data_IF_681263437086
#
_entry.id   IF_681263437086
#
_cell.length_a   1.000
_cell.length_b   1.000
_cell.length_c   1.000
_cell.angle_alpha   90.00
_cell.angle_beta   90.00
_cell.angle_gamma   90.00
#
_symmetry.space_group_name_H-M   'P 1'
#
loop_
_entity.id
_entity.type
_entity.pdbx_description
1 polymer ?
#
# COMPACT_ATOMS: atom_id res chain seq x y z
N UNK A 1 15.34 -9.12 -13.72
CA UNK A 1 14.61 -9.08 -13.05
C UNK A 1 13.79 -10.40 -12.51
N UNK A 2 13.84 -11.50 -13.19
CA UNK A 2 13.00 -12.75 -12.77
C UNK A 2 13.64 -13.31 -11.42
N UNK A 3 14.96 -13.30 -11.38
CA UNK A 3 15.94 -13.93 -10.45
C UNK A 3 16.20 -13.17 -8.85
N UNK A 4 16.13 -11.84 -9.25
CA UNK A 4 16.36 -11.48 -7.99
C UNK A 4 15.09 -10.94 -7.00
N UNK A 5 13.91 -11.03 -7.19
CA UNK A 5 12.81 -10.99 -6.49
C UNK A 5 13.18 -12.83 -5.96
N UNK A 6 13.44 -13.90 -6.60
CA UNK A 6 13.57 -15.08 -6.13
C UNK A 6 14.36 -15.41 -5.05
N UNK A 7 15.43 -14.45 -5.47
CA UNK A 7 16.36 -14.46 -4.04
C UNK A 7 16.14 -13.90 -2.82
N UNK A 8 15.68 -12.58 -3.06
CA UNK A 8 14.90 -12.01 -1.72
C UNK A 8 14.32 -12.70 -0.92
N UNK A 9 13.20 -13.51 -1.58
CA UNK A 9 12.12 -14.75 -1.41
C UNK A 9 12.75 -15.92 -0.14
N UNK A 10 14.19 -16.31 -1.01
CA UNK A 10 14.71 -17.18 -0.25
C UNK A 10 15.63 -16.74 1.20
N UNK A 11 16.13 -15.37 1.42
CA UNK A 11 17.06 -14.87 2.00
C UNK A 11 16.22 -14.89 3.27
N UNK A 12 14.46 -14.86 3.10
CA UNK A 12 14.18 -15.18 4.44
C UNK A 12 13.70 -16.13 4.84
N UNK A 13 14.75 -17.53 4.44
CA UNK A 13 14.48 -18.95 4.65
C UNK A 13 15.31 -19.20 5.78
N UNK A 14 16.65 -19.01 6.20
CA UNK A 14 17.29 -19.43 7.08
C UNK A 14 18.04 -19.18 8.59
N UNK A 15 15.95 -18.53 9.00
CA UNK A 15 16.81 -18.00 10.58
C UNK A 15 15.80 -18.89 11.37
N UNK A 16 16.10 -20.00 10.99
CA UNK A 16 15.10 -20.83 12.11
C UNK A 16 16.33 -21.22 13.23
N UNK A 17 16.29 -20.19 14.32
CA UNK A 17 17.04 -20.75 15.60
C UNK A 17 15.78 -20.04 16.40
N UNK A 18 16.28 -21.72 17.70
CA UNK A 18 15.96 -21.49 18.46
C UNK A 18 15.71 -20.33 19.69
N UNK A 19 14.54 -19.59 19.15
CA UNK A 19 14.32 -18.20 20.90
C UNK A 19 13.04 -18.43 21.11
N UNK A 20 12.96 -18.37 22.49
CA UNK A 20 11.69 -18.15 23.21
C UNK A 20 10.80 -17.78 22.20
N UNK A 21 9.25 -18.60 22.06
CA UNK A 21 8.50 -17.88 21.22
C UNK A 21 7.87 -16.69 21.82
N UNK A 22 8.04 -15.13 21.33
CA UNK A 22 7.45 -14.19 21.65
C UNK A 22 6.13 -14.54 20.84
N UNK A 23 5.94 -15.26 19.80
CA UNK A 23 5.37 -14.86 18.36
C UNK A 23 4.26 -16.30 18.41
N UNK A 24 3.20 -16.20 19.49
CA UNK A 24 1.91 -17.20 18.77
C UNK A 24 1.88 -17.93 17.59
N UNK A 25 2.22 -18.65 16.86
CA UNK A 25 1.50 -19.56 15.94
C UNK A 25 -0.02 -19.24 15.93
N UNK A 26 -0.76 -18.97 14.69
CA UNK A 26 -2.33 -18.93 14.56
C UNK A 26 -2.54 -17.50 13.82
N UNK A 27 -4.20 -17.41 14.16
CA UNK A 27 -4.60 -16.31 13.14
C UNK A 27 -3.94 -14.51 14.15
N UNK A 28 -3.92 -13.90 13.00
CA UNK A 28 -3.17 -12.51 13.26
C UNK A 28 -4.05 -11.68 12.65
N UNK A 29 -4.33 -10.48 13.62
CA UNK A 29 -4.66 -9.06 12.91
C UNK A 29 -3.78 -8.07 12.92
N UNK A 30 -4.00 -7.40 11.68
CA UNK A 30 -3.31 -5.86 11.49
C UNK A 30 -3.98 -4.55 11.03
N UNK A 31 -3.66 -3.96 12.23
CA UNK A 31 -4.56 -2.24 11.45
C UNK A 31 -3.42 -1.51 11.47
N UNK A 32 -3.64 -0.91 10.04
CA UNK A 32 -2.43 0.21 10.31
C UNK A 32 -3.45 1.48 9.51
N UNK A 33 -3.11 2.68 10.18
CA UNK A 33 -3.50 3.64 9.76
C UNK A 33 -2.05 4.63 9.34
N UNK A 34 -2.55 5.55 8.20
CA UNK A 34 -0.92 6.47 7.73
C UNK A 34 -1.64 7.45 6.72
N UNK A 35 -0.25 8.28 6.34
CA UNK A 35 -0.62 9.11 5.48
C UNK A 35 0.79 8.81 4.05
N UNK A 36 -0.20 8.87 2.42
CA UNK A 36 1.04 8.99 1.43
C UNK A 36 0.64 10.20 1.26
N UNK A 37 2.19 10.79 0.26
CA UNK A 37 2.79 12.24 -0.01
C UNK A 37 2.63 11.41 -1.27
N UNK A 38 1.89 11.36 -2.52
CA UNK A 38 2.50 11.56 -4.29
C UNK A 38 3.75 12.08 -4.65
N UNK A 39 4.56 11.45 -5.36
CA UNK A 39 5.93 11.48 -5.84
C UNK A 39 5.37 11.47 -7.60
N UNK A 40 6.38 12.54 -8.01
CA UNK A 40 6.48 12.47 -9.23
C UNK A 40 5.56 13.25 -9.94
N UNK A 41 4.79 13.31 -11.18
CA UNK A 41 3.66 13.61 -12.07
C UNK A 41 2.61 14.02 -11.16
N UNK A 42 1.92 12.97 -10.13
CA UNK A 42 1.12 13.23 -9.49
C UNK A 42 1.27 13.24 -7.87
N UNK A 43 1.22 15.18 -7.53
CA UNK A 43 1.66 14.63 -6.08
C UNK A 43 -0.15 15.40 -5.52
N UNK A 44 -0.29 14.28 -4.79
CA UNK A 44 -1.26 14.67 -4.11
C UNK A 44 -1.60 13.39 -2.79
N UNK A 45 -2.25 13.92 -1.55
CA UNK A 45 -1.97 13.67 -0.72
C UNK A 45 -2.74 12.59 -0.40
N UNK A 46 -2.92 11.32 0.44
CA UNK A 46 -4.12 10.47 0.52
C UNK A 46 -3.69 10.22 2.21
N UNK A 47 -4.97 9.67 2.63
CA UNK A 47 -5.51 9.14 4.05
C UNK A 47 -5.22 7.47 4.30
N UNK A 48 -4.93 6.54 4.75
CA UNK A 48 -5.24 5.11 4.42
C UNK A 48 -5.47 4.46 5.71
N UNK A 49 -6.51 3.62 6.02
CA UNK A 49 -6.74 2.77 6.96
C UNK A 49 -6.96 1.84 6.11
N UNK A 50 -6.17 0.61 6.63
CA UNK A 50 -6.22 -0.79 6.67
C UNK A 50 -6.11 -1.98 7.50
N UNK A 51 -7.09 -2.82 7.06
CA UNK A 51 -7.02 -3.99 7.95
C UNK A 51 -6.80 -5.65 7.09
N UNK A 52 -5.83 -6.03 7.60
CA UNK A 52 -5.31 -7.07 6.92
C UNK A 52 -5.71 -8.75 8.21
N UNK A 53 -6.18 -9.69 7.81
CA UNK A 53 -6.37 -10.83 8.56
C UNK A 53 -5.70 -12.26 8.04
N UNK A 54 -5.31 -12.99 9.04
CA UNK A 54 -4.28 -13.79 8.28
C UNK A 54 -3.55 -14.68 9.20
N UNK A 55 -2.68 -15.68 8.86
CA UNK A 55 -1.92 -16.71 9.66
C UNK A 55 -0.52 -16.25 10.09
N UNK A 56 -0.02 -16.56 11.09
CA UNK A 56 1.11 -16.31 11.53
C UNK A 56 1.75 -17.62 11.59
N UNK A 57 2.79 -17.76 9.69
CA UNK A 57 3.09 -18.89 10.73
C UNK A 57 4.25 -19.39 11.64
N UNK A 58 4.75 -18.67 11.79
CA UNK A 58 6.27 -18.81 12.29
C UNK A 58 6.43 -17.09 12.57
N UNK A 59 7.47 -17.02 13.67
CA UNK A 59 7.90 -16.03 14.59
C UNK A 59 8.29 -14.91 13.32
N UNK A 60 8.70 -15.29 12.35
CA UNK A 60 9.08 -14.50 10.84
C UNK A 60 8.05 -14.38 9.55
N UNK A 61 7.09 -15.10 9.48
CA UNK A 61 6.44 -14.73 8.49
C UNK A 61 4.91 -14.99 8.95
N UNK A 62 4.03 -14.30 8.24
CA UNK A 62 2.37 -13.58 8.09
C UNK A 62 2.18 -13.85 6.75
N UNK A 63 0.95 -14.52 6.47
CA UNK A 63 0.16 -14.42 5.50
C UNK A 63 -0.97 -14.28 5.35
N UNK A 64 -1.79 -13.08 4.65
CA UNK A 64 -2.77 -12.68 4.99
C UNK A 64 -3.48 -11.60 3.57
N UNK A 65 -4.96 -11.92 4.06
CA UNK A 65 -5.68 -10.83 2.92
C UNK A 65 -6.39 -9.83 3.86
N UNK A 66 -6.65 -8.39 3.31
CA UNK A 66 -7.08 -7.53 3.79
C UNK A 66 -8.10 -6.34 2.71
N UNK A 67 -8.76 -5.40 3.38
CA UNK A 67 -9.05 -4.52 2.86
C UNK A 67 -8.41 -3.34 3.26
N UNK A 68 -8.79 -2.06 2.83
CA UNK A 68 -8.40 -0.50 3.14
C UNK A 68 -9.77 0.36 2.96
N UNK A 69 -9.55 1.43 3.22
CA UNK A 69 -10.14 3.06 3.07
C UNK A 69 -9.37 3.71 3.04
N UNK A 70 -9.29 4.52 1.86
CA UNK A 70 -8.12 5.34 1.16
C UNK A 70 -9.00 6.56 1.17
N UNK A 71 -8.43 7.55 1.48
CA UNK A 71 -8.76 8.99 1.21
C UNK A 71 -8.09 9.87 0.62
N UNK A 72 -8.55 9.92 -0.45
CA UNK A 72 -7.78 10.52 -2.06
C UNK A 72 -7.97 12.15 -1.55
N UNK A 73 -6.92 12.76 -1.80
CA UNK A 73 -7.11 14.93 -2.10
C UNK A 73 -7.37 14.66 -3.41
N UNK A 74 -8.21 15.78 -3.92
CA UNK A 74 -8.24 16.35 -5.29
C UNK A 74 -6.97 16.31 -5.95
N UNK A 75 -6.75 16.35 -7.09
CA UNK A 75 -5.83 16.75 -7.99
C UNK A 75 -6.06 17.51 -9.22
N UNK A 76 -5.25 18.76 -10.03
CA UNK A 76 -5.32 18.98 -11.16
C UNK A 76 -4.02 19.40 -11.30
N UNK A 77 -3.72 19.27 -12.64
CA UNK A 77 -2.24 19.54 -13.84
C UNK A 77 -1.72 20.62 -13.04
N UNK A 78 -0.73 20.86 -12.18
CA UNK A 78 -0.28 22.59 -12.02
C UNK A 78 -0.05 23.59 -13.13
N UNK A 79 -0.04 24.57 -12.90
CA UNK A 79 -0.14 25.63 -13.40
C UNK A 79 -0.34 26.15 -15.44
N UNK A 80 -1.97 25.27 -14.99
CA UNK A 80 -2.06 25.89 -16.42
C UNK A 80 -3.39 25.66 -15.85
N UNK A 81 -4.64 26.75 -16.69
CA UNK A 81 -5.57 27.41 -16.99
C UNK A 81 -6.89 26.15 -16.99
N UNK A 82 -6.42 25.02 -17.61
CA UNK A 82 -6.85 23.81 -18.10
C UNK A 82 -6.66 22.61 -17.58
N UNK A 83 -6.49 22.12 -16.50
CA UNK A 83 -5.87 20.74 -16.48
C UNK A 83 -5.93 20.11 -17.19
N UNK A 84 -4.75 19.39 -17.85
CA UNK A 84 -4.38 17.98 -18.37
C UNK A 84 -5.35 17.04 -17.99
N UNK A 85 -4.65 16.41 -16.54
CA UNK A 85 -5.48 15.72 -15.99
C UNK A 85 -5.98 16.54 -14.53
N UNK A 86 -7.28 15.56 -14.13
CA UNK A 86 -7.75 16.18 -13.39
C UNK A 86 -8.59 14.78 -12.13
N UNK A 87 -8.40 14.97 -11.15
CA UNK A 87 -9.07 13.86 -10.42
C UNK A 87 -9.72 14.20 -9.01
N UNK A 88 -11.03 14.34 -8.57
CA UNK A 88 -12.02 14.94 -7.37
C UNK A 88 -11.42 13.96 -6.67
N UNK A 89 -11.41 14.58 -5.26
CA UNK A 89 -11.45 13.90 -3.85
C UNK A 89 -12.45 12.79 -3.76
N UNK A 90 -11.97 11.71 -3.99
CA UNK A 90 -12.92 10.42 -3.86
C UNK A 90 -12.28 9.44 -2.86
N UNK A 91 -12.53 8.87 -2.35
CA UNK A 91 -12.86 7.39 -1.40
C UNK A 91 -12.60 6.03 -2.12
N UNK A 92 -11.51 5.16 -2.35
CA UNK A 92 -10.94 4.35 -2.82
C UNK A 92 -10.39 3.48 -2.11
N UNK A 93 -11.32 1.77 -2.03
CA UNK A 93 -11.06 0.71 -1.42
C UNK A 93 -10.57 -0.53 -2.37
N UNK A 94 -9.05 -0.69 -1.51
CA UNK A 94 -8.27 -1.70 -2.75
C UNK A 94 -8.60 -2.91 -1.50
N UNK A 95 -8.98 -3.99 -1.84
CA UNK A 95 -9.00 -5.59 -1.80
C UNK A 95 -7.01 -5.38 -1.75
N UNK A 96 -7.12 -6.71 -0.85
CA UNK A 96 -5.17 -6.70 -0.79
C UNK A 96 -4.63 -8.21 -0.16
N UNK A 97 -3.35 -9.14 -0.96
CA UNK A 97 -3.07 -9.95 -0.20
C UNK A 97 -1.62 -9.20 0.59
N UNK A 98 -1.74 -9.89 1.86
CA UNK A 98 -0.59 -9.45 2.58
C UNK A 98 0.45 -9.95 2.79
N UNK A 99 1.49 -10.13 2.59
CA UNK A 99 3.10 -10.84 3.09
C UNK A 99 3.52 -10.01 4.09
N UNK A 100 3.98 -10.49 5.36
CA UNK A 100 4.68 -9.53 6.33
C UNK A 100 5.97 -10.75 6.46
N UNK A 101 7.70 -10.10 6.46
CA UNK A 101 8.57 -10.77 7.30
C UNK A 101 8.96 -10.60 8.47
N UNK A 102 8.76 -10.50 9.00
CA UNK A 102 9.89 -9.72 10.36
C UNK A 102 11.60 -10.61 10.68
N UNK A 103 12.41 -9.98 10.77
CA UNK A 103 13.53 -10.31 11.01
C UNK A 103 13.87 -10.80 12.26
N UNK A 104 13.08 -10.36 13.30
CA UNK A 104 13.87 -11.16 14.84
C UNK A 104 12.82 -11.42 15.50
N UNK A 105 13.17 -12.32 16.18
CA UNK A 105 11.96 -12.96 17.09
C UNK A 105 12.18 -12.49 18.70
N UNK A 106 11.96 -11.17 18.14
CA UNK A 106 12.27 -10.36 19.86
C UNK A 106 11.10 -9.34 20.25
N UNK A 107 10.98 -8.41 21.54
CA UNK A 107 10.43 -7.21 21.27
C UNK A 107 10.04 -6.18 20.53
N UNK A 108 11.54 -6.03 20.15
CA UNK A 108 12.08 -5.40 18.75
C UNK A 108 12.12 -5.73 17.70
N UNK A 109 11.79 -6.06 16.71
CA UNK A 109 11.96 -6.68 15.43
C UNK A 109 11.63 -5.77 14.56
N UNK A 110 12.75 -5.81 13.22
CA UNK A 110 12.57 -5.00 12.34
C UNK A 110 11.52 -5.80 11.29
N UNK A 111 10.86 -5.16 10.13
CA UNK A 111 9.73 -5.83 9.14
C UNK A 111 10.43 -5.66 7.86
N UNK A 112 9.76 -6.32 7.03
CA UNK A 112 9.33 -5.90 5.68
C UNK A 112 7.74 -6.03 5.30
N UNK A 113 7.20 -5.36 4.91
CA UNK A 113 5.52 -5.86 4.41
C UNK A 113 5.63 -5.93 2.79
N UNK A 114 4.30 -6.44 2.25
CA UNK A 114 4.22 -6.34 0.87
C UNK A 114 2.55 -6.55 0.87
N UNK A 115 2.10 -5.65 0.49
CA UNK A 115 0.67 -5.79 0.42
C UNK A 115 0.75 -5.39 -1.57
N UNK A 116 -0.22 -6.42 -2.18
CA UNK A 116 -0.72 -6.13 -3.62
C UNK A 116 -2.05 -6.65 -3.65
N UNK A 117 -2.89 -5.72 -4.24
CA UNK A 117 -4.06 -5.76 -4.89
C UNK A 117 -4.68 -5.32 -5.85
N UNK A 118 -5.78 -4.76 -5.78
CA UNK A 118 -6.70 -4.03 -6.54
C UNK A 118 -7.34 -3.29 -5.70
N UNK A 119 -7.80 -2.37 -6.43
CA UNK A 119 -9.05 -1.04 -6.09
C UNK A 119 -10.60 -1.28 -6.15
N UNK A 120 -11.67 -1.74 -5.47
CA UNK A 120 -12.97 -1.91 -6.15
C UNK A 120 -13.74 -1.32 -6.22
N UNK A 121 -13.38 -0.30 -6.35
CA UNK A 121 -14.15 1.44 -6.08
C UNK A 121 -13.73 2.49 -7.47
N UNK A 122 -14.07 3.11 -7.99
CA UNK A 122 -13.99 4.16 -8.93
C UNK A 122 -13.08 3.59 -9.71
N UNK A 123 -13.49 2.42 -10.86
CA UNK A 123 -12.84 1.89 -11.81
C UNK A 123 -11.55 1.92 -11.63
N UNK A 124 -10.82 1.55 -10.45
CA UNK A 124 -9.36 1.53 -9.81
C UNK A 124 -8.98 0.01 -10.31
N UNK A 125 -7.24 0.27 -10.29
CA UNK A 125 -6.59 -0.88 -11.15
C UNK A 125 -5.55 -1.48 -9.79
N UNK A 126 -4.52 -1.32 -9.66
CA UNK A 126 -3.79 -2.46 -9.33
C UNK A 126 -3.36 -1.29 -7.95
N UNK A 127 -2.97 -2.21 -6.80
CA UNK A 127 -2.45 -1.62 -5.78
C UNK A 127 -1.72 -2.39 -5.35
N UNK A 128 -0.32 -1.70 -5.15
CA UNK A 128 0.88 -2.26 -4.62
C UNK A 128 1.49 -1.47 -3.55
N UNK A 129 2.22 -2.01 -2.34
CA UNK A 129 2.95 -1.11 -1.19
C UNK A 129 3.72 -2.17 -0.72
N UNK A 130 5.07 -1.76 -0.77
CA UNK A 130 6.19 -2.13 -0.45
C UNK A 130 6.78 -1.04 0.97
N UNK A 131 6.67 -2.01 2.39
CA UNK A 131 6.91 -1.37 3.07
C UNK A 131 7.89 -1.78 3.87
N UNK A 132 8.70 -1.34 4.51
CA UNK A 132 9.56 -1.26 5.91
C UNK A 132 9.59 -0.71 7.02
N UNK A 133 9.86 -0.92 8.37
CA UNK A 133 9.05 -0.92 9.30
C UNK A 133 9.55 -1.99 10.68
N UNK A 134 8.97 -0.93 11.77
CA UNK A 134 9.72 -1.62 13.50
C UNK A 134 8.99 -1.94 14.06
N UNK A 135 8.72 -3.29 14.48
CA UNK A 135 7.34 -3.74 15.18
C UNK A 135 8.32 -3.94 16.98
N UNK A 136 7.64 -2.99 17.68
CA UNK A 136 7.19 -3.41 19.24
C UNK A 136 6.21 -4.28 19.78
N UNK A 137 6.55 -5.52 20.21
CA UNK A 137 5.51 -6.30 21.19
C UNK A 137 5.90 -6.26 22.37
N UNK A 138 4.65 -5.73 23.00
CA UNK A 138 4.49 -6.05 24.45
C UNK A 138 3.16 -7.02 24.84
N UNK A 139 3.24 -7.62 24.20
CA UNK A 139 2.22 -9.30 24.40
C UNK A 139 2.57 -9.99 23.19
N UNK A 140 2.10 -11.34 23.73
CA UNK A 140 2.38 -12.40 22.68
C UNK A 140 1.86 -12.16 21.34
N UNK A 141 0.65 -11.38 21.08
CA UNK A 141 -0.02 -11.38 20.10
C UNK A 141 -0.50 -10.02 20.15
N UNK A 142 0.45 -9.14 20.55
CA UNK A 142 -0.21 -7.70 20.28
C UNK A 142 1.48 -6.58 20.38
N UNK A 143 1.26 -5.51 19.11
CA UNK A 143 2.52 -4.79 19.31
C UNK A 143 1.72 -3.78 18.49
N UNK A 144 2.79 -2.47 18.23
CA UNK A 144 2.64 -1.25 17.63
C UNK A 144 3.55 -1.46 16.85
N UNK A 145 3.31 -0.73 15.36
CA UNK A 145 4.36 -1.21 14.10
C UNK A 145 4.83 0.03 13.65
N UNK A 146 5.92 0.95 13.41
CA UNK A 146 5.83 1.95 12.83
C UNK A 146 6.46 1.84 11.34
N UNK A 147 6.02 1.79 10.30
CA UNK A 147 6.28 1.66 8.85
C UNK A 147 6.60 2.62 8.23
N UNK A 148 7.63 2.81 6.75
CA UNK A 148 7.47 3.68 6.17
C UNK A 148 7.43 2.95 4.63
N UNK A 149 6.78 3.23 3.38
CA UNK A 149 7.11 2.67 2.43
C UNK A 149 6.83 3.28 1.01
N UNK A 150 6.68 2.62 -0.07
CA UNK A 150 6.30 2.99 -1.43
C UNK A 150 5.25 2.11 -1.79
N UNK A 151 4.76 3.26 -2.77
CA UNK A 151 2.85 3.09 -3.08
C UNK A 151 2.74 2.94 -4.31
N UNK A 152 2.72 2.21 -5.18
CA UNK A 152 2.26 2.27 -6.85
C UNK A 152 0.83 1.72 -6.90
N UNK A 153 0.13 2.95 -7.24
CA UNK A 153 -1.59 2.58 -7.61
C UNK A 153 -1.99 2.96 -8.71
N UNK A 154 -3.06 2.19 -9.76
CA UNK A 154 -3.49 2.87 -11.03
C UNK A 154 -5.08 3.19 -10.43
N UNK A 155 -5.13 4.89 -10.68
CA UNK A 155 -5.95 5.35 -10.45
C UNK A 155 -6.48 6.29 -11.71
N UNK A 156 -8.21 6.17 -11.79
CA UNK A 156 -8.98 6.80 -13.22
C UNK A 156 -9.01 8.46 -13.08
N UNK A 157 -8.41 8.64 -13.85
CA UNK A 157 -8.54 10.31 -14.02
C UNK A 157 -9.37 10.84 -15.50
N UNK A 158 -9.98 12.20 -15.01
CA UNK A 158 -10.09 12.88 -16.46
C UNK A 158 -9.71 13.44 -17.37
N UNK A 159 -9.35 13.15 -18.30
CA UNK A 159 -8.15 13.69 -19.43
C UNK A 159 -9.01 14.73 -19.99
N UNK A 160 -8.41 15.65 -19.91
CA UNK A 160 -8.43 16.75 -21.39
C UNK A 160 -8.29 16.47 -22.64
N UNK A 161 -8.74 16.14 -23.50
CA UNK A 161 -8.74 16.09 -24.78
C UNK A 161 -8.97 16.75 -25.58
N UNK A 162 -8.14 17.46 -26.81
CA UNK A 162 -8.35 18.65 -27.49
C UNK A 162 -8.73 17.55 -29.28
N UNK A 163 -9.59 17.66 -29.88
CA UNK A 163 -10.16 16.68 -31.25
C UNK A 163 -9.57 18.27 -32.02
N UNK A 164 -8.20 18.33 -32.63
CA UNK A 164 -8.37 18.94 -33.77
C UNK A 164 -8.94 18.45 -35.12
N UNK A 165 -10.63 18.74 -35.33
CA UNK A 165 -11.20 18.90 -36.53
C UNK A 165 -12.17 20.01 -36.79
N UNK A 166 -12.70 20.14 -37.62
CA UNK A 166 -13.53 20.74 -37.81
C UNK A 166 -14.84 20.96 -37.08
N UNK A 167 -14.43 22.20 -36.22
CA UNK A 167 -15.22 22.39 -35.01
C UNK A 167 -14.57 21.98 -33.66
N UNK A 168 -13.71 22.73 -33.39
CA UNK A 168 -12.84 22.32 -32.07
C UNK A 168 -13.90 21.78 -30.94
N UNK A 169 -14.49 21.02 -30.32
CA UNK A 169 -14.60 20.50 -29.44
C UNK A 169 -13.81 20.09 -28.42
N UNK A 170 -13.42 20.82 -27.51
CA UNK A 170 -12.90 20.70 -26.39
C UNK A 170 -13.29 19.25 -25.05
N UNK A 171 -13.51 18.34 -24.47
CA UNK A 171 -14.01 17.69 -23.53
C UNK A 171 -13.12 17.14 -22.86
N UNK A 172 -13.78 16.64 -21.41
CA UNK A 172 -13.04 15.58 -20.49
C UNK A 172 -13.14 14.49 -20.90
N UNK A 173 -12.11 13.51 -20.80
CA UNK A 173 -12.91 11.88 -20.66
C UNK A 173 -12.62 11.21 -19.94
N UNK A 174 -13.99 11.14 -18.85
CA UNK A 174 -13.64 10.16 -18.10
C UNK A 174 -12.73 8.96 -18.17
N UNK A 175 -12.34 8.10 -17.24
CA UNK A 175 -11.39 6.77 -17.84
C UNK A 175 -10.60 6.10 -17.43
N UNK A 176 -9.24 7.26 -17.90
CA UNK A 176 -8.00 7.31 -18.43
C UNK A 176 -7.32 6.59 -17.00
N UNK A 177 -6.63 5.31 -16.73
CA UNK A 177 -6.33 4.90 -16.13
C UNK A 177 -4.81 4.99 -15.57
N UNK A 178 -4.10 6.02 -15.15
CA UNK A 178 -2.76 6.16 -15.05
C UNK A 178 -1.91 6.11 -12.92
N UNK A 179 -1.00 5.62 -13.43
CA UNK A 179 -0.13 5.29 -12.47
C UNK A 179 0.67 5.95 -11.86
N UNK A 180 0.26 6.06 -10.22
CA UNK A 180 0.63 6.76 -9.31
C UNK A 180 1.44 6.39 -8.36
N UNK A 181 2.45 7.28 -8.19
CA UNK A 181 3.57 6.85 -7.07
C UNK A 181 3.54 7.70 -5.95
N UNK A 182 3.48 6.86 -4.67
CA UNK A 182 3.63 7.79 -3.32
C UNK A 182 4.45 7.04 -2.63
N UNK A 183 5.28 7.91 -1.17
CA UNK A 183 5.89 7.60 -0.45
C UNK A 183 4.73 7.64 0.75
N UNK A 184 4.73 6.53 1.81
CA UNK A 184 3.45 6.24 2.92
C UNK A 184 4.45 6.29 4.10
N UNK A 185 3.73 7.11 4.94
CA UNK A 185 4.41 6.70 6.80
C UNK A 185 2.89 5.84 7.44
N UNK A 186 2.92 4.77 8.11
CA UNK A 186 2.02 4.25 8.18
C UNK A 186 2.34 3.94 9.99
N UNK A 187 1.47 3.85 10.95
CA UNK A 187 1.68 3.76 12.35
C UNK A 187 0.23 2.32 12.54
N UNK A 188 0.72 1.27 12.99
CA UNK A 188 -0.06 0.26 12.91
C UNK A 188 -0.06 -0.70 14.41
N UNK A 189 -1.38 -1.49 14.56
CA UNK A 189 -1.32 -2.47 15.95
C UNK A 189 -1.53 -4.13 15.47
N UNK A 190 -0.95 -4.04 15.90
CA UNK A 190 -1.49 -5.85 16.10
C UNK A 190 -2.03 -6.48 16.62
N UNK A 191 -2.98 -7.85 16.38
CA UNK A 191 -3.60 -8.37 17.85
C UNK A 191 -3.69 -9.51 17.20
#
# INVERSE_FOLDING_TARGET
MKKEILLAAFACLPFVSKAQDLHAHGYQGHLDAGYSIGIGDYDFGRFEVNTAHGYQFNPFLFLGAGAGIHFMSSYATPGIDIPLDQRESLVDIPLFGNLRCNFLNKKFSPFVDLKGGYFVTNNGGLYLNVSVGCRYAFKEKMAFNLSMGYVREQLEFDTFEDFFGYGSMSYYTSGRKLDTEAFSLKVGFEF
#
